data_IF_931086519300
#
_entry.id   IF_931086519300
#
_cell.length_a   1.000
_cell.length_b   1.000
_cell.length_c   1.000
_cell.angle_alpha   90.00
_cell.angle_beta   90.00
_cell.angle_gamma   90.00
#
_symmetry.space_group_name_H-M   'P 1'
#
loop_
_entity.id
_entity.type
_entity.pdbx_description
1 polymer ?
#
# COMPACT_ATOMS: atom_id res chain seq x y z
N UNK A 1 42.62 17.38 39.13
CA UNK A 1 41.86 17.21 38.35
C UNK A 1 42.51 16.77 36.64
N UNK A 2 43.06 16.04 36.59
CA UNK A 2 44.13 14.94 35.23
C UNK A 2 43.49 13.40 35.59
N UNK A 3 43.45 13.19 36.75
CA UNK A 3 43.12 11.94 37.32
C UNK A 3 41.58 11.30 36.47
N UNK A 4 40.26 12.39 36.84
CA UNK A 4 39.09 11.87 36.46
C UNK A 4 38.44 11.92 35.30
N UNK A 5 39.16 12.83 34.27
CA UNK A 5 38.83 12.47 32.73
C UNK A 5 39.57 11.09 32.26
N UNK A 6 40.78 11.07 32.41
CA UNK A 6 41.49 9.38 32.12
C UNK A 6 40.75 8.43 32.52
N UNK A 7 39.54 8.28 33.04
CA UNK A 7 38.29 7.44 33.52
C UNK A 7 37.26 7.36 32.79
N UNK A 8 36.90 8.63 32.69
CA UNK A 8 35.51 9.35 32.36
C UNK A 8 35.18 8.83 30.79
N UNK A 9 36.41 9.51 29.62
CA UNK A 9 36.71 9.22 28.54
C UNK A 9 36.81 8.26 28.06
N UNK A 10 37.22 7.43 28.52
CA UNK A 10 37.25 5.67 28.23
C UNK A 10 35.41 5.59 28.31
N UNK A 11 35.22 5.45 29.76
CA UNK A 11 33.69 4.89 30.20
C UNK A 11 32.74 5.47 29.08
N UNK A 12 32.57 6.86 28.62
CA UNK A 12 31.73 7.19 27.59
C UNK A 12 32.23 6.41 26.13
N UNK A 13 33.28 6.26 25.74
CA UNK A 13 33.47 5.27 24.92
C UNK A 13 33.00 3.88 25.02
N UNK A 14 33.41 3.79 25.99
CA UNK A 14 33.02 2.29 26.09
C UNK A 14 31.14 2.10 26.10
N UNK A 15 30.68 3.09 26.77
CA UNK A 15 29.04 3.52 26.59
C UNK A 15 28.33 3.69 25.43
N UNK A 16 29.22 4.13 24.48
CA UNK A 16 28.88 4.75 23.25
C UNK A 16 28.91 3.52 22.31
N UNK A 17 30.03 2.70 22.54
CA UNK A 17 29.99 2.03 21.94
C UNK A 17 29.15 0.37 21.75
N UNK A 18 29.32 0.16 22.91
CA UNK A 18 28.17 -0.53 23.96
C UNK A 18 27.01 -0.49 23.64
N UNK A 19 25.79 1.00 23.43
CA UNK A 19 24.44 1.59 23.01
C UNK A 19 24.47 1.24 21.59
N UNK A 20 25.54 1.83 21.08
CA UNK A 20 25.51 1.43 19.34
C UNK A 20 25.73 -0.17 19.08
N UNK A 21 25.86 -0.64 19.30
CA UNK A 21 25.57 -2.59 19.14
C UNK A 21 24.52 -3.19 20.04
N UNK A 22 23.83 -2.37 20.73
CA UNK A 22 22.58 -2.98 21.50
C UNK A 22 21.40 -1.93 20.74
N UNK A 23 21.51 -1.01 20.20
CA UNK A 23 20.10 -0.27 19.38
C UNK A 23 20.61 -1.11 17.93
N UNK A 24 22.01 -1.14 17.65
CA UNK A 24 21.60 -1.98 16.20
C UNK A 24 21.34 -3.43 16.28
N UNK A 25 21.46 -4.59 17.80
CA UNK A 25 21.03 -5.77 17.76
C UNK A 25 19.62 -5.62 17.85
N UNK A 26 18.88 -4.57 18.74
CA UNK A 26 17.22 -4.27 19.12
C UNK A 26 16.72 -3.79 17.77
N UNK A 27 17.56 -3.10 16.88
CA UNK A 27 16.79 -2.92 15.42
C UNK A 27 16.85 -4.44 14.32
N UNK A 28 17.97 -4.99 14.50
CA UNK A 28 18.00 -6.19 14.05
C UNK A 28 16.87 -7.34 14.33
N UNK A 29 16.36 -7.52 16.10
CA UNK A 29 15.80 -8.11 16.35
C UNK A 29 14.09 -7.42 16.27
N UNK A 30 14.05 -6.26 15.75
CA UNK A 30 12.74 -5.93 15.55
C UNK A 30 12.21 -5.85 14.13
N UNK A 31 11.08 -7.01 13.78
CA UNK A 31 11.19 -7.95 12.77
C UNK A 31 10.80 -6.62 11.48
N UNK A 32 11.61 -6.38 10.61
CA UNK A 32 10.91 -5.97 9.31
C UNK A 32 9.98 -6.46 8.97
N UNK A 33 8.62 -5.65 8.68
CA UNK A 33 7.23 -5.93 8.18
C UNK A 33 7.35 -6.92 7.17
N UNK A 34 7.46 -7.95 6.82
CA UNK A 34 7.68 -9.00 5.53
C UNK A 34 6.18 -9.43 5.54
N UNK A 35 5.99 -9.92 4.26
CA UNK A 35 4.51 -10.35 3.97
C UNK A 35 4.60 -11.87 4.48
N UNK A 36 3.99 -12.05 5.40
CA UNK A 36 3.25 -13.92 5.09
C UNK A 36 1.85 -14.16 4.53
N UNK A 37 2.27 -15.15 3.24
CA UNK A 37 1.18 -15.53 2.68
C UNK A 37 1.22 -16.99 3.05
N UNK A 38 -0.24 -17.51 2.69
CA UNK A 38 -0.68 -18.26 2.63
C UNK A 38 -1.09 -19.10 1.12
N UNK A 39 -0.71 -19.81 0.54
CA UNK A 39 -0.72 -20.23 -0.59
C UNK A 39 -1.16 -22.18 -0.71
N UNK A 40 -2.30 -21.97 -1.12
CA UNK A 40 -2.48 -24.02 -0.78
C UNK A 40 -2.41 -24.29 0.41
N UNK A 41 -2.29 -23.62 1.68
CA UNK A 41 -2.21 -24.37 2.98
C UNK A 41 -0.76 -24.41 3.26
N UNK A 42 0.27 -23.89 2.19
CA UNK A 42 1.59 -23.91 2.53
C UNK A 42 2.09 -22.78 2.88
N UNK A 43 3.02 -22.08 3.47
CA UNK A 43 3.37 -20.77 4.20
C UNK A 43 4.97 -20.14 3.97
N UNK A 44 4.84 -18.99 3.11
CA UNK A 44 6.26 -18.31 2.86
C UNK A 44 6.16 -17.27 3.67
N UNK A 45 7.04 -16.57 3.85
CA UNK A 45 7.46 -15.12 4.42
C UNK A 45 8.66 -14.53 2.66
N UNK A 46 8.00 -13.22 2.44
CA UNK A 46 8.48 -12.56 1.86
C UNK A 46 9.28 -11.89 2.31
N UNK A 47 10.74 -11.63 1.68
CA UNK A 47 11.95 -10.96 1.78
C UNK A 47 12.84 -10.14 0.87
N UNK A 48 13.01 -8.98 1.81
CA UNK A 48 13.89 -8.24 0.53
C UNK A 48 13.23 -8.33 -1.00
N UNK A 49 13.88 -8.80 -2.07
CA UNK A 49 13.47 -8.59 -3.48
C UNK A 49 11.74 -8.80 -3.62
N UNK A 50 11.22 -10.10 -2.91
CA UNK A 50 10.46 -10.76 -2.84
C UNK A 50 9.52 -9.73 -2.08
N UNK A 51 9.97 -9.47 -1.50
CA UNK A 51 8.58 -8.53 -0.83
C UNK A 51 8.57 -7.00 -1.76
N UNK A 52 10.00 -6.53 -1.92
CA UNK A 52 9.56 -6.01 -3.44
C UNK A 52 8.49 -5.66 -4.33
N UNK A 53 9.17 -7.33 -4.75
CA UNK A 53 7.75 -7.53 -5.82
C UNK A 53 6.72 -8.08 -5.30
N UNK A 54 6.20 -8.08 -4.40
CA UNK A 54 4.92 -8.25 -3.78
C UNK A 54 4.06 -6.52 -3.25
N UNK A 55 5.16 -5.87 -3.00
CA UNK A 55 4.49 -4.31 -3.50
C UNK A 55 4.26 -4.01 -4.47
N UNK A 56 5.38 -4.19 -5.71
CA UNK A 56 4.82 -4.17 -7.15
C UNK A 56 3.44 -4.31 -7.12
N UNK A 57 3.11 -5.56 -7.23
CA UNK A 57 2.46 -6.75 -7.47
C UNK A 57 0.94 -6.05 -6.52
N UNK A 58 1.06 -5.49 -5.77
CA UNK A 58 -0.66 -4.95 -5.21
C UNK A 58 -0.62 -3.88 -5.51
N UNK A 59 0.24 -2.82 -5.61
CA UNK A 59 0.27 -1.53 -6.92
C UNK A 59 -0.78 -1.88 -8.21
N UNK A 60 0.04 -2.70 -9.02
CA UNK A 60 -0.26 -3.25 -10.56
C UNK A 60 -1.97 -3.36 -10.00
N UNK A 61 -2.17 -4.25 -9.07
CA UNK A 61 -3.57 -4.43 -8.63
C UNK A 61 -4.15 -3.90 -8.59
N UNK A 62 -4.25 -2.86 -7.39
CA UNK A 62 -5.35 -1.49 -7.03
C UNK A 62 -5.78 -0.92 -8.49
N UNK A 63 -4.21 -1.25 -9.16
CA UNK A 63 -5.01 -0.09 -10.75
C UNK A 63 -5.72 -1.08 -11.72
N UNK A 64 -5.63 -2.17 -11.71
CA UNK A 64 -6.55 -3.52 -12.88
C UNK A 64 -7.89 -3.51 -12.24
N UNK A 65 -8.01 -3.56 -10.59
CA UNK A 65 -9.05 -3.63 -10.12
C UNK A 65 -10.05 -1.89 -10.33
N UNK A 66 -9.19 -0.76 -10.12
CA UNK A 66 -9.60 0.63 -10.76
C UNK A 66 -10.34 -0.10 -12.01
N UNK A 67 -9.40 0.28 -13.00
CA UNK A 67 -9.38 -0.24 -14.32
C UNK A 67 -10.95 -1.07 -15.04
N UNK A 68 -11.08 -2.54 -13.98
CA UNK A 68 -11.95 -3.21 -14.37
C UNK A 68 -13.16 -2.75 -13.65
N UNK A 69 -13.24 -2.08 -12.63
CA UNK A 69 -14.74 -1.22 -12.08
C UNK A 69 -15.15 0.03 -13.07
N UNK A 70 -14.47 0.59 -13.65
CA UNK A 70 -14.45 1.62 -14.52
C UNK A 70 -15.03 1.03 -16.06
N UNK A 71 -14.36 0.30 -16.72
CA UNK A 71 -15.12 -0.78 -17.43
C UNK A 71 -16.52 -0.95 -17.02
N UNK A 72 -16.78 -1.98 -16.22
CA UNK A 72 -17.96 -2.18 -15.42
C UNK A 72 -19.30 -1.02 -15.73
N UNK A 73 -18.66 0.25 -15.32
CA UNK A 73 -19.82 1.23 -15.30
C UNK A 73 -20.26 1.41 -16.76
N UNK A 74 -19.07 1.49 -17.64
CA UNK A 74 -20.14 2.00 -19.44
C UNK A 74 -20.17 2.95 -19.64
N UNK A 75 -20.63 3.33 -19.12
CA UNK A 75 -21.25 4.94 -19.08
C UNK A 75 -20.36 6.01 -18.79
N UNK A 76 -20.19 7.46 -19.36
CA UNK A 76 -18.87 8.27 -18.74
C UNK A 76 -20.03 9.29 -18.23
N UNK A 77 -21.24 9.37 -18.10
CA UNK A 77 -22.12 10.57 -17.61
C UNK A 77 -22.56 9.81 -16.29
N UNK A 78 -22.45 8.92 -15.91
CA UNK A 78 -22.72 7.90 -14.58
C UNK A 78 -22.23 8.61 -13.76
N UNK A 79 -22.86 9.34 -12.64
CA UNK A 79 -22.05 9.49 -11.09
C UNK A 79 -22.16 8.55 -10.19
N UNK A 80 -20.48 8.06 -9.98
CA UNK A 80 -19.97 7.51 -8.86
C UNK A 80 -19.56 7.22 -7.70
N UNK A 81 -20.20 7.21 -6.84
CA UNK A 81 -19.40 7.35 -5.70
C UNK A 81 -18.10 7.03 -5.02
N UNK A 82 -17.15 7.75 -4.96
CA UNK A 82 -15.66 7.21 -4.71
C UNK A 82 -15.27 7.56 -3.21
N UNK A 83 -13.97 7.01 -2.55
CA UNK A 83 -13.41 7.17 -1.43
C UNK A 83 -11.95 7.05 -2.09
N UNK A 84 -11.16 8.42 -1.75
CA UNK A 84 -9.71 8.06 -1.92
C UNK A 84 -9.04 8.78 -0.66
N UNK A 85 -7.63 8.43 -0.33
CA UNK A 85 -6.92 9.06 0.63
C UNK A 85 -5.57 8.90 0.17
N UNK A 86 -5.10 9.94 1.13
CA UNK A 86 -3.96 10.26 1.34
C UNK A 86 -3.17 11.61 1.74
N UNK A 87 -2.24 12.11 1.94
CA UNK A 87 -1.44 13.29 2.46
C UNK A 87 -2.50 14.17 2.10
N UNK A 88 -2.85 15.82 2.87
CA UNK A 88 -3.78 15.99 2.75
C UNK A 88 -3.17 17.10 1.47
N UNK A 89 -1.86 17.61 1.73
CA UNK A 89 -1.44 17.79 -0.07
C UNK A 89 -1.62 17.34 -0.95
N UNK A 90 -1.76 15.78 -1.48
CA UNK A 90 -1.95 15.12 -2.57
C UNK A 90 -3.56 14.77 -2.19
N UNK A 91 -4.47 14.84 -1.53
CA UNK A 91 -5.68 15.12 -1.61
C UNK A 91 -6.16 16.27 -2.24
N UNK A 92 -6.06 17.24 -1.39
CA UNK A 92 -6.55 18.82 -1.86
C UNK A 92 -6.13 18.71 -3.41
N UNK A 93 -4.75 18.97 -4.14
CA UNK A 93 -4.59 18.43 -5.41
C UNK A 93 -5.24 17.69 -6.30
N UNK A 94 -5.68 16.56 -5.85
CA UNK A 94 -6.97 16.01 -6.79
C UNK A 94 -7.90 16.43 -6.51
N UNK A 95 -8.74 16.66 -5.73
CA UNK A 95 -9.87 16.98 -5.63
C UNK A 95 -9.55 18.62 -6.57
N UNK A 96 -8.94 20.02 -6.73
CA UNK A 96 -8.54 20.46 -7.77
C UNK A 96 -8.43 20.32 -8.60
N UNK A 97 -7.69 19.35 -9.36
CA UNK A 97 -7.12 19.08 -10.46
C UNK A 97 -8.66 18.35 -11.12
N UNK A 98 -9.18 17.60 -10.45
CA UNK A 98 -10.52 16.48 -11.35
C UNK A 98 -11.86 17.15 -10.96
N UNK A 99 -12.03 18.58 -10.30
CA UNK A 99 -13.39 19.06 -9.74
C UNK A 99 -13.87 17.82 -9.31
N UNK A 100 -13.52 17.31 -7.94
CA UNK A 100 -14.34 16.35 -7.33
C UNK A 100 -15.28 16.65 -6.42
N UNK A 101 -16.50 16.51 -6.35
CA UNK A 101 -17.70 16.65 -5.95
C UNK A 101 -17.18 16.08 -4.26
N UNK A 102 -16.96 16.58 -3.56
CA UNK A 102 -16.89 16.17 -1.99
C UNK A 102 -18.24 15.99 -1.05
N UNK A 103 -18.06 14.83 -0.75
CA UNK A 103 -19.49 14.81 0.24
C UNK A 103 -19.19 14.50 1.86
N UNK A 104 -17.52 14.29 1.97
CA UNK A 104 -17.21 13.89 3.59
C UNK A 104 -15.33 13.92 3.61
N UNK A 105 -15.67 14.35 4.71
CA UNK A 105 -13.74 14.70 5.00
C UNK A 105 -13.56 14.49 6.10
N UNK A 106 -12.28 13.19 6.23
CA UNK A 106 -12.00 12.70 7.22
C UNK A 106 -10.47 12.64 7.81
N UNK A 107 -9.86 13.62 8.64
CA UNK A 107 -8.50 13.63 8.64
C UNK A 107 -8.21 12.78 9.99
N UNK A 108 -7.49 11.96 9.80
CA UNK A 108 -6.52 10.77 10.59
C UNK A 108 -5.85 11.45 11.30
N UNK A 109 -6.21 11.67 12.62
CA UNK A 109 -4.93 12.59 13.62
C UNK A 109 -5.92 13.37 14.62
N UNK A 110 -5.01 13.62 15.56
CA UNK A 110 -5.11 14.93 16.91
C UNK A 110 -4.22 15.62 16.80
N UNK A 111 -3.82 17.01 17.36
CA UNK A 111 -3.23 17.99 18.02
C UNK A 111 -1.72 17.45 18.21
N UNK A 112 -2.24 16.24 18.67
CA UNK A 112 -1.12 15.99 19.72
C UNK A 112 -0.09 14.40 18.52
N UNK A 113 -1.02 13.90 17.27
CA UNK A 113 -0.05 13.13 16.76
C UNK A 113 -0.36 13.69 15.62
N UNK A 114 0.62 13.87 14.76
CA UNK A 114 1.02 14.21 13.19
C UNK A 114 0.86 13.47 12.45
N UNK A 115 -0.49 12.79 12.33
CA UNK A 115 -0.77 11.83 11.03
C UNK A 115 -1.23 12.86 9.97
N UNK A 116 -0.40 13.37 8.98
CA UNK A 116 -0.56 13.65 8.04
C UNK A 116 -1.47 12.88 6.82
N UNK A 117 -2.69 12.46 7.17
CA UNK A 117 -3.48 11.36 6.06
C UNK A 117 -5.33 11.97 6.24
N UNK A 118 -5.58 12.32 4.88
CA UNK A 118 -6.97 12.32 5.23
C UNK A 118 -7.79 11.39 4.07
N UNK A 119 -9.11 11.10 4.07
CA UNK A 119 -9.75 10.46 3.61
C UNK A 119 -10.80 10.94 3.19
N UNK A 120 -10.95 11.26 1.94
CA UNK A 120 -12.32 11.76 1.23
C UNK A 120 -13.32 10.78 0.48
N UNK A 121 -14.45 11.32 0.62
CA UNK A 121 -15.69 10.86 -0.08
C UNK A 121 -16.28 11.83 -1.06
N UNK A 122 -16.61 11.41 -2.15
CA UNK A 122 -17.03 12.16 -3.05
C UNK A 122 -17.63 11.63 -3.91
N UNK A 123 -18.26 12.05 -5.39
CA UNK A 123 -18.86 12.01 -6.29
C UNK A 123 -17.77 12.53 -7.94
N UNK A 124 -17.95 11.53 -8.33
CA UNK A 124 -17.34 11.85 -9.59
C UNK A 124 -17.89 11.01 -10.92
N UNK A 125 -17.89 11.63 -11.99
CA UNK A 125 -18.44 10.80 -13.75
C UNK A 125 -17.56 9.91 -13.78
N UNK A 126 -17.96 8.71 -14.77
CA UNK A 126 -16.88 8.09 -14.95
C UNK A 126 -15.82 8.53 -15.83
N UNK A 127 -16.43 9.48 -16.67
CA UNK A 127 -15.06 10.58 -17.57
C UNK A 127 -13.77 10.86 -16.55
N UNK A 128 -14.39 10.95 -15.70
CA UNK A 128 -13.23 11.74 -14.34
C UNK A 128 -12.67 10.50 -13.65
N UNK A 129 -13.02 9.54 -13.84
CA UNK A 129 -12.50 8.71 -12.91
C UNK A 129 -11.44 7.80 -14.12
N UNK A 130 -11.81 7.66 -15.11
CA UNK A 130 -10.75 7.47 -16.74
C UNK A 130 -9.82 8.13 -16.49
N UNK A 131 -9.60 9.43 -16.53
CA UNK A 131 -8.70 10.70 -16.55
C UNK A 131 -7.84 10.28 -15.26
N UNK A 132 -8.48 10.27 -14.04
CA UNK A 132 -7.65 9.92 -12.85
C UNK A 132 -6.76 8.81 -13.59
N UNK A 133 -7.07 7.39 -14.04
CA UNK A 133 -6.76 6.44 -13.96
C UNK A 133 -5.18 6.51 -14.83
N UNK A 134 -5.66 7.37 -16.26
CA UNK A 134 -4.45 7.63 -16.72
C UNK A 134 -3.77 8.62 -16.61
N UNK A 135 -3.87 9.76 -15.43
CA UNK A 135 -2.90 10.93 -14.98
C UNK A 135 -1.79 9.72 -13.64
N UNK A 136 -2.53 8.97 -12.99
CA UNK A 136 -2.30 7.40 -12.32
C UNK A 136 -0.74 6.61 -13.45
N UNK A 137 -0.90 6.39 -14.54
CA UNK A 137 -0.61 5.45 -15.35
C UNK A 137 0.53 6.75 -15.68
N UNK A 138 0.54 7.71 -16.23
CA UNK A 138 1.35 8.34 -16.94
C UNK A 138 2.69 8.92 -15.75
N UNK A 139 2.53 9.08 -14.32
CA UNK A 139 2.88 9.53 -13.55
C UNK A 139 4.01 8.67 -12.82
N UNK A 140 4.15 7.15 -12.98
CA UNK A 140 3.92 5.63 -12.03
C UNK A 140 5.77 5.49 -12.80
N UNK A 141 6.38 6.76 -13.62
CA UNK A 141 7.80 6.55 -14.19
C UNK A 141 8.86 6.76 -13.00
N UNK A 142 8.31 7.51 -11.72
CA UNK A 142 9.38 7.67 -10.96
C UNK A 142 9.11 6.42 -9.61
N UNK A 143 9.76 5.81 -9.28
CA UNK A 143 9.67 4.64 -8.08
C UNK A 143 9.89 5.48 -6.82
N UNK A 144 9.46 6.49 -6.77
CA UNK A 144 9.08 7.20 -5.19
C UNK A 144 7.43 6.63 -4.65
N UNK A 145 8.08 6.16 -3.58
CA UNK A 145 6.72 5.51 -2.63
C UNK A 145 6.04 6.56 -2.48
N UNK A 146 5.90 7.72 -3.18
CA UNK A 146 4.80 8.96 -2.54
C UNK A 146 3.77 8.60 -3.50
N UNK A 147 3.12 7.27 -2.65
CA UNK A 147 1.30 7.71 -2.06
C UNK A 147 0.67 7.97 -3.33
N UNK A 148 0.51 7.83 -4.19
CA UNK A 148 -0.62 7.66 -4.91
C UNK A 148 -1.64 7.85 -4.44
N UNK A 149 -3.04 8.33 -4.11
CA UNK A 149 -4.10 8.04 -2.93
C UNK A 149 -5.23 7.01 -3.98
N UNK A 150 -4.74 6.09 -2.54
CA UNK A 150 -5.46 4.86 -3.14
C UNK A 150 -7.25 5.09 -3.30
N UNK A 151 -7.51 4.91 -4.88
CA UNK A 151 -9.09 5.37 -4.69
C UNK A 151 -9.90 4.30 -4.79
N UNK A 152 -10.74 4.13 -4.17
CA UNK A 152 -11.80 3.01 -4.17
C UNK A 152 -13.12 3.38 -4.72
N UNK A 153 -14.07 2.75 -5.59
CA UNK A 153 -15.41 3.06 -6.25
C UNK A 153 -16.13 2.30 -5.25
N UNK A 154 -16.86 3.32 -4.72
CA UNK A 154 -18.04 2.78 -3.59
C UNK A 154 -19.39 2.10 -4.45
N UNK A 155 -19.78 1.30 -3.47
CA UNK A 155 -21.03 0.48 -4.36
C UNK A 155 -22.00 1.85 -5.14
N UNK A 156 -22.91 1.19 -6.31
CA UNK A 156 -23.27 1.92 -7.12
C UNK A 156 -24.08 1.36 -8.23
N UNK A 157 -24.76 1.95 -8.92
CA UNK A 157 -26.03 1.39 -10.30
C UNK A 157 -25.23 0.89 -11.57
N UNK A 158 -24.03 1.85 -11.24
CA UNK A 158 -22.90 1.27 -12.61
C UNK A 158 -22.45 0.00 -11.98
N UNK A 159 -22.77 -0.59 -11.44
CA UNK A 159 -21.51 -2.13 -11.21
C UNK A 159 -22.94 -3.25 -10.50
N UNK A 160 -22.84 -4.18 -11.39
CA UNK A 160 -24.19 -5.30 -11.04
C UNK A 160 -23.39 -6.46 -9.72
N UNK A 161 -24.05 -6.84 -9.36
CA UNK A 161 -23.52 -7.69 -8.25
C UNK A 161 -22.82 -8.95 -8.89
N UNK A 162 -23.21 -8.91 -9.90
CA UNK A 162 -22.53 -10.48 -10.83
C UNK A 162 -21.35 -9.89 -11.47
N UNK A 163 -21.09 -8.66 -11.81
CA UNK A 163 -20.21 -8.00 -12.48
C UNK A 163 -19.08 -7.89 -11.54
N UNK A 164 -19.64 -7.49 -10.30
CA UNK A 164 -18.98 -7.39 -8.94
C UNK A 164 -17.94 -8.39 -8.70
N UNK A 165 -18.77 -9.60 -9.10
CA UNK A 165 -18.55 -11.19 -8.14
C UNK A 165 -16.71 -11.49 -9.07
N UNK A 166 -17.44 -11.22 -10.30
CA UNK A 166 -16.38 -11.81 -11.80
C UNK A 166 -15.24 -10.76 -11.92
N UNK A 167 -15.40 -9.35 -11.17
CA UNK A 167 -14.43 -8.81 -10.87
C UNK A 167 -13.28 -8.87 -9.90
N UNK A 168 -13.87 -9.62 -8.71
CA UNK A 168 -13.56 -10.13 -7.61
C UNK A 168 -12.95 -10.88 -7.83
N UNK A 169 -13.30 -12.14 -8.52
CA UNK A 169 -12.43 -13.28 -9.30
C UNK A 169 -11.56 -13.08 -10.21
N UNK A 170 -11.47 -12.21 -11.15
CA UNK A 170 -10.07 -11.96 -12.00
C UNK A 170 -9.06 -11.73 -11.14
N UNK A 171 -9.51 -10.61 -10.18
CA UNK A 171 -8.48 -9.53 -9.28
C UNK A 171 -7.78 -10.99 -8.31
N UNK A 172 -8.46 -11.71 -7.71
CA UNK A 172 -8.20 -13.11 -7.20
C UNK A 172 -7.06 -14.05 -7.88
N UNK A 173 -7.95 -14.57 -9.45
CA UNK A 173 -6.55 -14.93 -9.94
C UNK A 173 -5.34 -14.36 -10.56
N UNK A 174 -5.68 -12.67 -11.00
CA UNK A 174 -4.15 -11.65 -11.13
C UNK A 174 -3.42 -12.02 -10.09
N UNK A 175 -3.55 -12.11 -8.40
CA UNK A 175 -2.88 -12.04 -7.37
C UNK A 175 -2.19 -13.31 -7.21
N UNK A 176 -3.31 -14.30 -7.94
CA UNK A 176 -2.31 -15.31 -7.48
C UNK A 176 -1.43 -16.14 -8.17
N UNK A 177 -1.62 -15.93 -9.72
CA UNK A 177 -0.87 -16.06 -10.77
C UNK A 177 0.60 -15.15 -10.72
N UNK A 178 0.29 -13.82 -9.83
CA UNK A 178 1.74 -12.72 -9.66
C UNK A 178 2.02 -13.44 -8.11
N UNK A 179 1.89 -13.92 -7.39
CA UNK A 179 2.33 -14.52 -6.19
C UNK A 179 3.07 -16.05 -6.50
N UNK A 180 2.45 -16.50 -7.56
CA UNK A 180 3.27 -17.93 -8.03
C UNK A 180 4.52 -17.32 -8.74
N UNK A 181 4.86 -16.48 -9.32
CA UNK A 181 5.24 -15.96 -10.03
C UNK A 181 6.77 -15.49 -9.36
N UNK A 182 6.33 -14.67 -8.30
CA UNK A 182 7.40 -14.57 -7.02
C UNK A 182 8.08 -15.89 -6.73
N UNK A 183 7.18 -16.33 -6.21
CA UNK A 183 7.79 -17.97 -5.52
C UNK A 183 9.15 -18.42 -6.88
N UNK A 184 8.42 -18.25 -7.97
CA UNK A 184 9.68 -19.41 -9.07
C UNK A 184 10.68 -18.37 -9.31
N UNK A 185 10.94 -17.18 -8.80
CA UNK A 185 11.92 -16.95 -8.61
C UNK A 185 12.70 -17.02 -7.15
N UNK A 186 12.68 -17.68 -6.42
CA UNK A 186 13.17 -17.62 -4.89
C UNK A 186 13.80 -16.94 -4.04
N UNK A 187 14.17 -15.77 -5.18
CA UNK A 187 15.35 -14.62 -3.94
C UNK A 187 14.18 -14.05 -3.13
N UNK A 188 14.56 -14.36 -2.25
CA UNK A 188 13.71 -13.98 -0.84
C UNK A 188 12.60 -14.42 -0.40
N UNK A 189 12.48 -15.42 -0.95
CA UNK A 189 11.05 -16.37 -0.34
C UNK A 189 11.61 -17.53 0.23
N UNK A 190 10.88 -17.68 1.45
CA UNK A 190 11.20 -18.23 2.97
C UNK A 190 9.82 -19.45 3.21
N UNK A 191 10.21 -20.50 3.21
CA UNK A 191 9.17 -21.03 4.02
C UNK A 191 8.90 -20.89 5.38
N UNK A 192 7.99 -20.72 6.02
CA UNK A 192 7.36 -20.46 7.21
C UNK A 192 6.02 -20.95 7.96
N UNK A 193 5.87 -20.94 9.25
CA UNK A 193 4.48 -20.84 10.03
C UNK A 193 3.36 -20.42 9.02
N UNK A 194 1.97 -20.48 8.82
CA UNK A 194 1.20 -19.72 8.57
C UNK A 194 0.70 -19.01 10.16
N UNK A 195 0.75 -17.62 9.92
CA UNK A 195 0.80 -16.47 10.61
C UNK A 195 -0.18 -15.64 9.78
N UNK A 196 -0.58 -15.51 8.33
CA UNK A 196 -1.54 -14.57 7.53
C UNK A 196 -3.06 -15.20 7.84
N UNK A 197 -3.75 -13.94 7.52
CA UNK A 197 -4.83 -13.98 7.17
C UNK A 197 -5.03 -14.01 5.23
N UNK A 198 -3.93 -13.68 4.82
CA UNK A 198 -3.86 -13.37 3.58
C UNK A 198 -3.48 -15.38 2.72
N UNK A 199 -5.12 -15.26 2.41
CA UNK A 199 -5.02 -17.15 2.06
C UNK A 199 -5.12 -16.86 0.39
N UNK A 200 -4.37 -17.35 -0.50
CA UNK A 200 -4.59 -17.88 -1.94
C UNK A 200 -4.87 -18.76 -1.70
N UNK A 201 -5.87 -19.31 -2.31
CA UNK A 201 -6.22 -20.70 -3.27
C UNK A 201 -6.40 -20.94 -5.02
N UNK A 202 -5.68 -21.92 -5.16
CA UNK A 202 -6.30 -22.04 -6.57
C UNK A 202 -7.55 -22.63 -7.09
#
# INVERSE_FOLDING_TARGET
>A
MRNLQFIIVPGIIIGIIGGIILFFVAYNYYPQKNVNINLNGNCYEFLDGAYQKYQDLVSIRERELLKMQIAAIGESHILVPITFSGSSVNVDRIIDDFDINVTDIQTLGDENIRVDKMIVKGVVSNEILEQILKNISENNTDSSLDSMPKIGILPNSGISASESANISNNIDQFMTKGIKEIMLDKNGVKETGCRSTMIYND
#
